data_IF_003135244062
#
_entry.id   IF_003135244062
#
_cell.length_a   1.000
_cell.length_b   1.000
_cell.length_c   1.000
_cell.angle_alpha   90.00
_cell.angle_beta   90.00
_cell.angle_gamma   90.00
#
_symmetry.space_group_name_H-M   'P 1'
#
loop_
_entity.id
_entity.type
_entity.pdbx_description
1 polymer ?
#
# COMPACT_ATOMS: atom_id res chain seq x y z
N UNK A 1 19.33 -8.80 8.29
CA UNK A 1 18.57 -9.83 8.45
C UNK A 1 19.82 -11.01 8.28
N UNK A 2 20.22 -10.96 7.72
CA UNK A 2 21.48 -12.02 6.77
C UNK A 2 22.97 -11.71 7.80
N UNK A 3 23.37 -10.52 8.22
CA UNK A 3 24.45 -10.09 8.74
C UNK A 3 24.21 -10.44 10.56
N UNK A 4 22.70 -10.27 11.03
CA UNK A 4 22.79 -10.94 12.29
C UNK A 4 22.73 -12.84 12.05
N UNK A 5 22.64 -13.33 11.46
CA UNK A 5 22.49 -15.00 11.11
C UNK A 5 24.07 -15.20 10.99
N UNK A 6 25.29 -14.11 10.35
CA UNK A 6 26.60 -14.37 10.53
C UNK A 6 27.45 -14.05 11.21
N UNK A 7 26.72 -13.99 12.64
CA UNK A 7 26.96 -13.45 13.71
C UNK A 7 27.90 -12.12 13.71
N UNK A 8 27.83 -11.11 12.66
CA UNK A 8 27.83 -9.65 12.51
C UNK A 8 27.05 -9.06 13.84
N UNK A 9 27.37 -8.16 14.15
CA UNK A 9 26.49 -7.45 15.41
C UNK A 9 25.68 -6.37 13.88
N UNK A 10 24.66 -6.02 14.52
CA UNK A 10 23.90 -5.35 14.19
C UNK A 10 24.40 -3.39 13.98
N UNK A 11 24.69 -2.54 12.99
CA UNK A 11 24.52 -1.69 13.00
C UNK A 11 23.56 -1.17 13.40
N UNK A 12 24.35 0.37 14.11
CA UNK A 12 23.56 1.68 14.92
C UNK A 12 22.06 1.76 13.58
N UNK A 13 21.48 2.06 14.51
CA UNK A 13 19.80 2.23 14.04
C UNK A 13 19.58 1.82 13.07
N UNK A 14 19.90 0.50 12.89
CA UNK A 14 19.21 -0.97 12.67
C UNK A 14 17.56 -1.20 12.82
N UNK A 15 17.66 -0.80 13.83
CA UNK A 15 16.21 -1.31 14.66
C UNK A 15 15.11 0.14 14.40
N UNK A 16 15.54 1.15 14.46
CA UNK A 16 15.02 2.29 13.69
C UNK A 16 14.34 2.04 12.25
N UNK A 17 15.49 1.43 11.52
CA UNK A 17 15.23 1.57 10.01
C UNK A 17 14.09 0.22 9.54
N UNK A 18 14.09 -0.58 10.89
CA UNK A 18 13.15 -2.02 10.73
C UNK A 18 12.03 -1.31 11.19
N UNK A 19 11.55 -0.47 12.26
CA UNK A 19 10.47 -0.34 12.49
C UNK A 19 9.07 0.21 10.98
N UNK A 20 7.98 0.46 11.46
CA UNK A 20 7.00 -0.06 10.43
C UNK A 20 6.90 1.90 9.78
N UNK A 21 7.60 2.93 10.77
CA UNK A 21 6.93 3.98 10.57
C UNK A 21 8.72 4.48 9.81
N UNK A 22 9.69 3.86 9.46
CA UNK A 22 10.62 4.18 9.06
C UNK A 22 10.16 4.89 7.81
N UNK A 23 9.56 4.78 6.60
CA UNK A 23 9.64 5.20 5.45
C UNK A 23 9.03 6.49 5.94
N UNK A 24 7.99 6.32 6.45
CA UNK A 24 7.88 7.67 6.57
C UNK A 24 8.80 8.85 7.21
N UNK A 25 9.19 8.49 8.25
CA UNK A 25 10.51 9.08 8.93
C UNK A 25 11.14 9.87 8.08
N UNK A 26 11.81 8.72 7.34
CA UNK A 26 13.03 9.00 6.28
C UNK A 26 12.37 9.84 5.37
N UNK A 27 11.64 10.03 4.88
CA UNK A 27 10.39 11.19 3.79
C UNK A 27 10.57 12.44 4.19
N UNK A 28 10.14 12.31 5.76
CA UNK A 28 9.83 13.85 6.33
C UNK A 28 11.54 14.35 6.76
N UNK A 29 12.36 13.71 7.07
CA UNK A 29 13.78 14.09 7.26
C UNK A 29 14.15 14.74 6.16
N UNK A 30 14.11 13.96 4.97
CA UNK A 30 14.81 14.07 3.57
C UNK A 30 14.06 15.81 2.79
N UNK A 31 13.03 15.52 3.07
CA UNK A 31 11.92 16.80 2.47
C UNK A 31 11.70 18.16 3.69
N UNK A 32 11.81 17.82 4.88
CA UNK A 32 11.56 18.81 6.19
C UNK A 32 10.14 19.00 6.51
N UNK A 33 9.02 17.97 6.15
CA UNK A 33 7.56 17.84 6.69
C UNK A 33 7.91 17.79 7.64
N UNK A 34 7.31 18.49 8.60
CA UNK A 34 6.73 18.47 9.86
C UNK A 34 5.43 18.50 10.57
N UNK A 35 4.40 18.09 9.55
CA UNK A 35 3.00 17.92 9.58
C UNK A 35 2.78 16.46 10.39
N UNK A 36 1.32 16.25 10.75
CA UNK A 36 1.02 14.83 11.14
C UNK A 36 1.31 13.76 10.49
N UNK A 37 1.96 13.08 10.84
CA UNK A 37 2.71 11.57 10.08
C UNK A 37 1.98 10.21 10.91
N UNK A 38 1.80 9.44 9.88
CA UNK A 38 0.58 8.24 10.02
C UNK A 38 1.52 6.67 8.93
N UNK A 39 1.86 5.65 9.65
CA UNK A 39 1.71 4.84 9.29
C UNK A 39 0.62 3.71 9.24
N UNK A 40 -0.07 3.58 8.00
CA UNK A 40 -1.08 3.01 7.56
C UNK A 40 -0.46 0.63 7.61
N UNK A 41 -0.93 0.09 8.35
CA UNK A 41 -0.97 -1.36 8.05
C UNK A 41 -1.70 -2.09 8.54
N UNK A 42 -2.71 -2.34 6.51
CA UNK A 42 -3.99 -3.05 6.74
C UNK A 42 -3.66 -4.03 5.12
N UNK A 43 -2.43 -4.98 5.85
CA UNK A 43 -2.10 -5.96 4.37
C UNK A 43 -1.68 -5.43 2.83
N UNK A 44 -2.15 -5.83 2.01
CA UNK A 44 -2.10 -5.34 0.74
C UNK A 44 -3.08 -4.05 0.61
N UNK A 45 -4.07 -3.76 1.63
CA UNK A 45 -4.62 -2.50 1.39
C UNK A 45 -4.24 -1.39 1.92
N UNK A 46 -2.76 -1.47 2.62
CA UNK A 46 -2.39 -0.44 3.20
C UNK A 46 -1.78 0.72 2.75
N UNK A 47 -1.56 0.55 1.23
CA UNK A 47 -1.29 2.12 0.55
C UNK A 47 -2.97 2.32 -0.17
N UNK A 48 -3.95 1.80 0.12
CA UNK A 48 -5.59 2.47 -0.61
C UNK A 48 -6.04 3.22 0.92
N UNK A 49 -5.44 2.14 2.02
CA UNK A 49 -6.21 2.83 3.29
C UNK A 49 -5.20 4.08 3.78
N UNK A 50 -4.12 4.29 3.41
CA UNK A 50 -3.41 6.02 3.78
C UNK A 50 -3.80 6.97 2.59
N UNK A 51 -4.07 6.37 1.99
CA UNK A 51 -4.85 7.29 0.33
C UNK A 51 -5.96 7.86 1.19
N UNK A 52 -6.84 7.07 1.40
CA UNK A 52 -8.26 7.42 1.83
C UNK A 52 -8.14 8.40 3.62
N UNK A 53 -7.08 7.95 4.29
CA UNK A 53 -6.30 9.07 5.51
C UNK A 53 -6.35 10.04 5.47
N UNK A 54 -5.36 10.10 3.79
CA UNK A 54 -4.48 11.72 3.53
C UNK A 54 -5.76 11.99 3.07
N UNK A 55 -6.77 11.41 2.30
CA UNK A 55 -7.88 12.25 2.16
C UNK A 55 -8.96 13.39 3.30
N UNK A 56 -9.20 12.17 4.10
CA UNK A 56 -9.91 12.19 4.65
C UNK A 56 -9.08 13.65 5.90
N UNK A 57 -7.90 13.51 5.84
CA UNK A 57 -7.14 14.39 6.83
C UNK A 57 -7.21 15.88 6.09
N UNK A 58 -7.26 16.16 4.91
CA UNK A 58 -7.48 17.17 3.69
C UNK A 58 -8.74 17.64 3.33
N UNK A 59 -9.87 16.81 3.65
CA UNK A 59 -11.12 17.37 3.90
C UNK A 59 -11.60 17.87 5.36
N UNK A 60 -10.85 17.49 6.37
CA UNK A 60 -10.87 18.34 7.73
C UNK A 60 -9.69 19.08 8.31
N UNK A 61 -9.14 19.47 7.27
CA UNK A 61 -8.43 20.83 7.27
C UNK A 61 -6.99 20.51 8.09
N UNK A 62 -6.70 19.36 8.55
CA UNK A 62 -5.81 18.98 9.43
C UNK A 62 -4.20 19.05 8.57
N UNK A 63 -4.51 19.48 7.74
CA UNK A 63 -3.11 19.42 6.46
C UNK A 63 -3.47 19.88 5.23
N UNK A 64 -2.60 21.01 4.43
CA UNK A 64 -2.74 21.66 2.93
C UNK A 64 -2.60 20.59 1.92
N UNK A 65 -1.34 20.31 2.38
CA UNK A 65 -0.72 18.69 1.42
C UNK A 65 -0.19 17.65 1.98
N UNK A 66 -0.44 16.34 1.46
CA UNK A 66 -0.26 15.32 2.28
C UNK A 66 0.66 14.61 1.09
N UNK A 67 1.88 13.88 1.64
CA UNK A 67 2.48 12.65 0.53
C UNK A 67 1.98 11.78 0.95
N UNK A 68 1.87 11.07 0.28
CA UNK A 68 1.32 9.56 0.53
C UNK A 68 1.72 8.70 0.03
N UNK A 69 1.93 7.21 0.19
CA UNK A 69 2.21 6.46 -0.70
C UNK A 69 2.43 4.90 0.05
N UNK A 70 2.89 3.92 -0.32
CA UNK A 70 3.02 2.54 -0.08
C UNK A 70 4.04 2.09 -0.76
N UNK A 71 5.17 0.70 0.18
CA UNK A 71 6.17 0.48 0.06
C UNK A 71 6.13 -1.13 0.44
N UNK A 72 6.81 -1.83 -0.41
CA UNK A 72 6.83 -3.33 -0.31
C UNK A 72 8.07 -3.82 -0.85
N UNK A 73 9.26 -4.72 -0.08
CA UNK A 73 9.99 -5.64 -0.14
C UNK A 73 10.42 -6.91 0.37
N UNK A 74 9.67 -7.86 -0.03
CA UNK A 74 9.81 -8.96 0.47
C UNK A 74 10.47 -10.05 -0.17
N UNK A 75 11.33 -9.28 -0.87
CA UNK A 75 12.34 -10.48 -1.92
C UNK A 75 13.46 -10.85 -0.50
N UNK A 76 13.21 -11.74 0.45
CA UNK A 76 13.85 -12.52 1.48
C UNK A 76 13.69 -13.82 1.82
N UNK A 77 14.51 -14.20 1.99
CA UNK A 77 14.55 -15.42 2.08
C UNK A 77 13.46 -16.22 3.01
N UNK A 78 13.99 -15.31 4.46
CA UNK A 78 12.72 -15.76 5.25
C UNK A 78 11.10 -15.61 4.94
N UNK A 79 10.94 -14.72 3.93
CA UNK A 79 9.53 -14.08 3.89
C UNK A 79 9.17 -15.19 1.94
N UNK A 80 9.58 -15.42 1.63
CA UNK A 80 10.12 -16.05 0.60
C UNK A 80 9.59 -18.12 1.01
N UNK A 81 10.28 -17.81 2.04
CA UNK A 81 9.72 -19.54 2.54
C UNK A 81 8.43 -19.56 3.54
N UNK A 82 8.05 -18.58 3.86
CA UNK A 82 6.94 -17.97 4.15
C UNK A 82 5.46 -18.13 3.33
N UNK A 83 5.96 -17.49 2.54
CA UNK A 83 4.87 -17.91 1.50
C UNK A 83 4.49 -19.17 0.22
N UNK A 84 5.93 -19.76 0.58
CA UNK A 84 6.03 -20.97 0.15
C UNK A 84 5.50 -22.41 1.10
N UNK A 85 5.52 -21.79 1.98
CA UNK A 85 5.09 -22.72 2.92
C UNK A 85 3.21 -22.55 3.14
N UNK A 86 2.57 -21.42 2.50
CA UNK A 86 1.49 -21.69 2.09
C UNK A 86 0.80 -22.24 1.13
N UNK A 87 1.58 -22.42 0.51
CA UNK A 87 1.29 -23.21 -1.23
C UNK A 87 0.76 -21.97 -1.88
N UNK A 88 1.00 -20.88 -1.95
CA UNK A 88 -0.35 -19.68 -2.77
C UNK A 88 1.05 -19.26 -3.92
N UNK A 89 2.28 -19.38 -3.79
CA UNK A 89 3.28 -19.16 -5.20
C UNK A 89 3.37 -19.82 -6.32
N UNK A 90 3.56 -18.78 -7.25
CA UNK A 90 3.30 -19.59 -8.82
C UNK A 90 4.51 -20.71 -9.01
N UNK A 91 4.17 -21.77 -9.36
CA UNK A 91 4.93 -22.40 -10.52
C UNK A 91 5.82 -22.02 -11.27
N UNK A 92 7.16 -21.91 -11.11
CA UNK A 92 8.10 -21.50 -12.19
C UNK A 92 7.70 -21.96 -13.34
N UNK A 93 7.65 -21.22 -14.32
CA UNK A 93 7.34 -21.79 -15.96
C UNK A 93 9.10 -22.33 -16.39
N UNK A 94 9.10 -23.76 -16.74
CA UNK A 94 10.76 -24.34 -17.17
C UNK A 94 11.17 -23.34 -18.31
N UNK A 95 10.48 -22.67 -19.44
CA UNK A 95 11.09 -22.56 -20.45
C UNK A 95 11.24 -21.30 -20.73
N UNK A 96 10.35 -20.47 -19.78
CA UNK A 96 10.00 -18.73 -19.73
C UNK A 96 9.68 -18.40 -18.07
N UNK A 97 10.94 -18.39 -17.49
CA UNK A 97 10.81 -18.17 -16.14
C UNK A 97 10.06 -16.35 -15.74
N UNK A 98 10.31 -15.67 -16.56
CA UNK A 98 9.33 -14.64 -17.11
C UNK A 98 7.67 -14.75 -17.30
N UNK A 99 7.50 -15.39 -17.58
CA UNK A 99 6.04 -16.05 -17.83
C UNK A 99 5.20 -16.05 -17.15
N UNK A 100 5.86 -16.78 -15.40
CA UNK A 100 5.51 -17.32 -14.43
C UNK A 100 4.40 -16.24 -13.90
N UNK A 101 4.36 -14.82 -13.73
CA UNK A 101 3.90 -13.63 -13.70
C UNK A 101 2.56 -13.59 -14.71
N UNK A 102 1.25 -14.53 -14.61
CA UNK A 102 0.30 -14.32 -15.33
C UNK A 102 -1.17 -14.02 -14.87
N UNK A 103 -1.30 -12.84 -14.53
CA UNK A 103 -1.96 -12.02 -13.68
C UNK A 103 -3.77 -12.94 -15.01
N UNK A 104 -5.16 -12.88 -14.19
CA UNK A 104 -6.34 -13.30 -15.28
C UNK A 104 -6.08 -13.97 -16.36
N UNK A 105 -4.76 -14.77 -16.25
CA UNK A 105 -4.29 -15.84 -17.31
C UNK A 105 -5.25 -17.30 -16.98
N UNK A 106 -5.69 -18.45 -17.58
CA UNK A 106 -6.42 -19.19 -17.55
C UNK A 106 -5.41 -20.73 -16.90
N UNK A 107 -4.16 -20.47 -17.32
CA UNK A 107 -2.82 -21.28 -17.16
C UNK A 107 -2.17 -20.31 -15.62
N UNK A 108 -2.85 -19.69 -15.14
CA UNK A 108 -2.39 -19.06 -13.69
C UNK A 108 -2.07 -19.62 -12.80
N UNK A 109 -1.01 -19.88 -11.84
CA UNK A 109 -0.72 -20.80 -10.88
C UNK A 109 -0.65 -20.40 -9.77
N UNK A 110 -0.49 -19.19 -9.38
CA UNK A 110 -0.16 -18.94 -8.21
C UNK A 110 0.14 -17.11 -8.17
N UNK A 111 0.90 -16.70 -7.16
CA UNK A 111 1.89 -15.53 -7.10
C UNK A 111 2.99 -15.50 -7.49
N UNK A 112 3.15 -14.15 -8.15
CA UNK A 112 4.87 -14.07 -7.89
C UNK A 112 5.02 -12.78 -7.57
N UNK A 113 5.42 -13.03 -6.02
CA UNK A 113 6.29 -11.77 -5.73
C UNK A 113 6.74 -10.73 -6.15
N UNK A 114 6.76 -9.57 -5.91
CA UNK A 114 7.72 -8.62 -6.48
C UNK A 114 7.95 -7.21 -5.54
N UNK A 115 8.92 -6.24 -5.26
CA UNK A 115 8.91 -5.26 -4.94
C UNK A 115 8.75 -3.86 -5.85
N UNK A 116 8.42 -2.77 -5.14
CA UNK A 116 7.90 -1.73 -5.25
C UNK A 116 7.78 -0.55 -4.28
N UNK A 117 7.79 0.25 -4.94
CA UNK A 117 7.26 1.73 -4.32
C UNK A 117 6.72 2.81 -4.98
N UNK A 118 5.54 3.88 -4.27
CA UNK A 118 5.42 4.64 -5.14
C UNK A 118 4.81 5.78 -4.39
N UNK A 119 4.03 7.05 -4.46
CA UNK A 119 4.39 7.89 -3.68
C UNK A 119 3.27 9.13 -4.13
N UNK A 120 2.11 9.87 -3.74
CA UNK A 120 1.21 11.00 -4.77
C UNK A 120 1.53 11.65 -3.41
N UNK A 121 1.29 12.98 -4.64
CA UNK A 121 1.26 14.37 -3.59
C UNK A 121 -0.32 14.81 -3.76
N UNK A 122 -1.33 14.48 -2.46
CA UNK A 122 -2.33 15.58 -2.55
C UNK A 122 -2.94 16.40 -1.64
N UNK A 123 -3.86 17.24 -2.14
CA UNK A 123 -3.79 18.55 -2.14
C UNK A 123 -5.51 18.90 -2.42
N UNK A 124 -5.83 20.02 -2.08
CA UNK A 124 -7.24 20.39 -2.25
C UNK A 124 -7.06 21.46 -3.41
N UNK A 125 -8.35 20.79 -4.37
CA UNK A 125 -8.10 21.11 -5.41
C UNK A 125 -8.01 22.56 -5.60
N UNK A 126 -8.90 23.58 -4.60
CA UNK A 126 -8.93 24.86 -4.44
C UNK A 126 -6.94 25.43 -4.09
N UNK A 127 -6.54 24.88 -3.31
CA UNK A 127 -5.13 24.97 -2.95
C UNK A 127 -3.71 24.70 -4.52
N UNK A 128 -4.49 23.32 -5.25
CA UNK A 128 -3.79 23.40 -5.98
C UNK A 128 -4.03 24.21 -7.27
N UNK A 129 -4.96 24.75 -7.51
CA UNK A 129 -5.51 25.48 -8.57
C UNK A 129 -5.11 26.97 -8.57
N UNK A 130 -4.69 27.43 -7.13
CA UNK A 130 -4.30 29.04 -6.75
C UNK A 130 -2.72 28.47 -7.45
N UNK A 131 -1.81 27.66 -6.49
CA UNK A 131 -0.53 27.70 -7.34
C UNK A 131 0.21 26.96 -8.78
N UNK A 132 -0.98 26.95 -9.62
CA UNK A 132 -0.85 26.70 -10.96
C UNK A 132 -0.17 24.76 -10.62
N UNK A 133 -0.62 24.48 -9.71
CA UNK A 133 -0.79 22.65 -10.33
C UNK A 133 -0.80 22.18 -10.90
N UNK A 134 -0.82 21.24 -11.84
CA UNK A 134 -0.89 20.14 -12.57
C UNK A 134 -1.80 19.10 -12.00
N UNK A 135 -3.14 19.00 -12.10
CA UNK A 135 -3.83 18.07 -11.51
C UNK A 135 -4.00 16.94 -12.40
N UNK A 136 -3.39 15.82 -11.93
CA UNK A 136 -3.22 14.53 -12.33
C UNK A 136 -5.40 13.79 -12.47
N UNK A 137 -6.12 13.80 -11.63
CA UNK A 137 -7.10 13.02 -11.05
C UNK A 137 -7.65 14.19 -10.09
N UNK A 138 -8.97 13.64 -9.99
CA UNK A 138 -9.60 14.12 -8.47
C UNK A 138 -10.17 12.79 -7.68
N UNK A 139 -9.97 12.71 -6.33
CA UNK A 139 -10.03 11.53 -5.77
C UNK A 139 -11.54 12.14 -4.99
N UNK A 140 -12.70 11.11 -5.45
CA UNK A 140 -13.76 11.51 -5.08
C UNK A 140 -14.38 10.62 -4.06
N UNK A 141 -13.86 9.57 -3.48
CA UNK A 141 -14.17 8.86 -2.44
C UNK A 141 -13.29 7.94 -2.01
N UNK A 142 -13.57 7.47 -0.99
CA UNK A 142 -13.14 6.39 0.33
C UNK A 142 -13.92 5.41 0.52
N UNK A 143 -13.37 3.96 0.77
CA UNK A 143 -14.53 2.85 1.79
C UNK A 143 -13.90 2.20 2.10
N UNK A 144 -14.14 1.83 3.29
CA UNK A 144 -13.35 0.83 4.25
C UNK A 144 -14.46 -0.31 4.67
N UNK A 145 -14.11 -1.62 4.56
CA UNK A 145 -14.62 -2.50 5.51
C UNK A 145 -14.12 -3.59 5.79
N UNK A 146 -14.34 -4.22 7.23
CA UNK A 146 -14.01 -5.65 6.85
C UNK A 146 -15.10 -6.46 7.28
N UNK A 147 -14.37 -7.89 6.47
CA UNK A 147 -15.28 -8.90 6.41
C UNK A 147 -15.48 -10.10 7.49
N UNK A 148 -14.74 -9.90 8.60
CA UNK A 148 -14.82 -10.64 9.45
C UNK A 148 -14.78 -11.49 10.02
N UNK A 149 -14.48 -12.44 8.87
CA UNK A 149 -14.80 -13.98 7.79
C UNK A 149 -13.12 -14.71 8.03
N UNK A 150 -12.20 -14.90 7.57
CA UNK A 150 -11.35 -15.50 7.18
C UNK A 150 -9.84 -15.12 7.26
N UNK A 151 -9.05 -15.11 7.60
CA UNK A 151 -7.66 -14.18 7.06
C UNK A 151 -6.87 -14.37 5.77
N UNK A 152 -7.15 -15.38 5.22
CA UNK A 152 -7.10 -15.99 3.88
C UNK A 152 -8.30 -16.11 3.60
N UNK A 153 -9.46 -16.31 3.66
CA UNK A 153 -10.55 -16.46 2.45
C UNK A 153 -11.38 -15.00 2.71
N UNK A 154 -11.49 -14.78 1.98
CA UNK A 154 -12.29 -13.02 2.27
C UNK A 154 -14.37 -13.38 1.35
N UNK A 155 -14.33 -12.65 2.18
CA UNK A 155 -15.93 -12.69 2.02
C UNK A 155 -16.61 -11.85 0.96
N UNK A 156 -17.11 -12.08 -0.13
CA UNK A 156 -17.98 -11.28 -1.13
C UNK A 156 -18.65 -10.30 -0.31
N UNK A 157 -19.37 -10.36 0.57
CA UNK A 157 -19.97 -8.95 1.13
C UNK A 157 -19.47 -7.71 1.71
N UNK A 158 -18.00 -8.14 2.32
CA UNK A 158 -17.38 -7.06 2.80
C UNK A 158 -16.84 -6.65 1.66
N UNK A 159 -16.01 -6.98 0.63
CA UNK A 159 -16.05 -6.30 -1.00
C UNK A 159 -16.79 -5.81 -1.23
N UNK A 160 -18.38 -6.02 -1.72
CA UNK A 160 -19.30 -5.36 -1.71
C UNK A 160 -19.45 -4.26 -0.85
N UNK A 161 -19.29 -4.56 0.56
CA UNK A 161 -19.47 -3.39 1.14
C UNK A 161 -18.94 -1.85 1.05
N UNK A 162 -16.97 -2.24 0.66
CA UNK A 162 -15.53 -1.47 0.79
C UNK A 162 -16.38 -0.58 -0.72
N UNK A 163 -17.27 -1.06 -1.88
CA UNK A 163 -17.32 -0.56 -2.96
C UNK A 163 -18.31 0.43 -2.88
N UNK A 164 -19.27 -0.27 -2.40
CA UNK A 164 -20.80 0.73 -1.74
C UNK A 164 -20.50 1.85 -1.02
N UNK A 165 -19.77 2.07 0.01
CA UNK A 165 -19.00 2.95 0.93
C UNK A 165 -18.38 4.20 0.08
N UNK A 166 -17.68 3.40 -0.63
CA UNK A 166 -16.64 4.28 -1.67
C UNK A 166 -17.79 5.19 -2.74
N UNK A 167 -18.16 4.54 -3.15
CA UNK A 167 -19.72 5.38 -4.02
C UNK A 167 -20.32 6.20 -3.50
N UNK A 168 -20.41 5.84 -1.87
CA UNK A 168 -21.72 6.56 -1.29
C UNK A 168 -20.86 8.13 -0.62
N UNK A 169 -19.42 7.89 -0.46
CA UNK A 169 -18.96 9.20 -0.06
C UNK A 169 -17.85 9.40 -1.13
N UNK A 170 -18.47 9.49 -2.46
CA UNK A 170 -18.01 9.94 -3.26
C UNK A 170 -19.05 10.67 -4.42
N UNK A 171 -20.41 10.43 -3.97
CA UNK A 171 -22.08 11.09 -4.29
C UNK A 171 -22.25 10.15 -5.64
N UNK A 172 -21.67 8.94 -6.17
CA UNK A 172 -22.04 8.76 -7.23
C UNK A 172 -22.59 6.71 -6.97
N UNK A 173 -23.28 6.36 -8.17
CA UNK A 173 -23.73 5.16 -8.22
C UNK A 173 -23.04 4.47 -9.02
N UNK A 174 -23.70 2.95 -9.03
CA UNK A 174 -22.84 1.83 -9.44
C UNK A 174 -23.41 2.01 -11.48
N UNK A 175 -22.20 2.48 -11.69
CA UNK A 175 -22.80 2.36 -13.51
C UNK A 175 -22.04 3.86 -13.81
N UNK A 176 -21.97 4.83 -12.85
CA UNK A 176 -21.29 6.40 -13.43
C UNK A 176 -19.87 5.81 -13.26
#
# INVERSE_FOLDING_TARGET
YGRLHSGEGARPLTILLAMQNAAVAQIALDHGLRGPQLSVSQACASAAAAIGEAMLALRWGRAERIVVGGSEAPLVAGQLQAWDALRVLAKADKLSPEQSCRPFDRRRSGLVLGEGAAALVLERESTARRRGARIHAELCGYGNAGDASHYARPDPAGQQRAMELTLQDAGLMAGD
#
